data_IF_075606250098
#
_entry.id   IF_075606250098
#
_cell.length_a   1.000
_cell.length_b   1.000
_cell.length_c   1.000
_cell.angle_alpha   90.00
_cell.angle_beta   90.00
_cell.angle_gamma   90.00
#
_symmetry.space_group_name_H-M   'P 1'
#
loop_
_entity.id
_entity.type
_entity.pdbx_description
1 polymer ?
#
# COMPACT_ATOMS: atom_id res chain seq x y z
N UNK A 1 29.80 0.87 9.07
CA UNK A 1 28.63 0.44 8.33
C UNK A 1 27.90 1.72 8.74
N UNK A 2 27.55 2.47 7.92
CA UNK A 2 26.32 3.76 7.58
C UNK A 2 24.80 3.12 8.59
N UNK A 3 24.60 3.37 9.64
CA UNK A 3 23.26 2.48 10.01
C UNK A 3 22.02 3.24 9.49
N UNK A 4 22.22 4.27 8.33
CA UNK A 4 21.55 5.20 7.81
C UNK A 4 22.28 5.05 6.13
N UNK A 5 20.95 3.84 5.43
CA UNK A 5 21.01 4.29 3.98
C UNK A 5 19.50 5.28 3.08
N UNK A 6 20.30 6.21 3.31
CA UNK A 6 19.57 7.50 3.06
C UNK A 6 19.26 7.05 1.24
N UNK A 7 19.61 6.92 0.37
CA UNK A 7 19.40 6.58 -0.87
C UNK A 7 17.99 5.59 -1.00
N UNK A 8 17.64 4.26 -0.20
CA UNK A 8 17.20 3.43 0.02
C UNK A 8 15.54 4.19 0.89
N UNK A 9 15.83 5.10 1.74
CA UNK A 9 15.09 5.90 2.56
C UNK A 9 14.06 7.16 1.89
N UNK A 10 14.68 7.78 0.81
CA UNK A 10 14.48 8.69 -0.19
C UNK A 10 13.68 7.53 -1.22
N UNK A 11 14.24 6.47 -1.86
CA UNK A 11 13.66 6.18 -2.98
C UNK A 11 12.15 5.44 -2.10
N UNK A 12 12.15 4.95 -1.02
CA UNK A 12 10.77 4.36 0.17
C UNK A 12 9.67 5.65 -0.02
N UNK A 13 10.21 6.79 0.10
CA UNK A 13 9.57 8.04 0.27
C UNK A 13 8.80 7.98 -0.91
N UNK A 14 9.65 8.55 -1.61
CA UNK A 14 9.48 8.48 -2.92
C UNK A 14 8.24 8.06 -3.54
N UNK A 15 8.69 6.17 -3.64
CA UNK A 15 7.55 5.55 -3.95
C UNK A 15 6.09 5.69 -3.12
N UNK A 16 5.55 5.74 -1.84
CA UNK A 16 4.74 6.00 -0.92
C UNK A 16 4.18 7.45 -1.15
N UNK A 17 4.95 8.55 -2.11
CA UNK A 17 4.55 9.81 -2.46
C UNK A 17 3.55 9.26 -3.79
N UNK A 18 4.14 8.39 -5.02
CA UNK A 18 3.60 8.25 -5.89
C UNK A 18 1.97 7.14 -5.88
N UNK A 19 2.17 6.35 -4.73
CA UNK A 19 0.91 5.91 -4.18
C UNK A 19 -0.17 6.98 -3.66
N UNK A 20 0.35 8.00 -3.19
CA UNK A 20 -0.46 8.86 -2.36
C UNK A 20 -1.14 9.87 -3.38
N UNK A 21 0.03 9.71 -4.83
CA UNK A 21 -1.01 10.53 -5.91
C UNK A 21 -1.65 9.58 -7.04
N UNK A 22 -1.63 8.54 -6.90
CA UNK A 22 -2.12 7.31 -7.98
C UNK A 22 -3.94 7.41 -7.41
N UNK A 23 -4.15 7.62 -5.89
CA UNK A 23 -5.50 7.29 -5.25
C UNK A 23 -6.46 8.38 -6.09
N UNK A 24 -6.19 9.29 -6.09
CA UNK A 24 -6.82 10.82 -6.62
C UNK A 24 -7.02 10.98 -8.42
N UNK A 25 -5.73 10.73 -8.59
CA UNK A 25 -5.66 9.76 -10.36
C UNK A 25 -6.70 9.22 -10.50
N UNK A 26 -6.56 7.88 -10.05
CA UNK A 26 -7.68 6.71 -10.57
C UNK A 26 -8.97 7.14 -9.94
N UNK A 27 -9.17 7.95 -8.94
CA UNK A 27 -10.54 8.24 -8.60
C UNK A 27 -11.15 9.70 -9.97
N UNK A 28 -10.38 9.95 -10.30
CA UNK A 28 -10.54 11.11 -11.14
C UNK A 28 -11.19 10.41 -13.16
N UNK A 29 -10.12 9.23 -12.95
CA UNK A 29 -10.81 8.77 -14.55
C UNK A 29 -11.72 7.61 -14.02
N UNK A 30 -11.98 7.19 -12.74
CA UNK A 30 -13.57 6.64 -12.10
C UNK A 30 -14.72 7.11 -12.46
N UNK A 31 -14.23 8.37 -12.07
CA UNK A 31 -15.77 9.23 -12.03
C UNK A 31 -16.17 9.77 -13.44
N UNK A 32 -15.04 10.01 -14.49
CA UNK A 32 -15.78 9.75 -15.95
C UNK A 32 -16.12 8.72 -16.83
N UNK A 33 -15.54 7.58 -16.79
CA UNK A 33 -15.64 5.94 -16.73
C UNK A 33 -17.34 5.47 -15.83
N UNK A 34 -17.66 6.03 -14.98
CA UNK A 34 -19.29 6.24 -14.20
C UNK A 34 -19.12 4.87 -13.37
N UNK A 35 -17.62 4.86 -12.78
CA UNK A 35 -17.53 3.85 -11.84
C UNK A 35 -15.99 4.13 -11.27
N UNK A 36 -15.80 3.77 -9.94
CA UNK A 36 -14.46 3.65 -8.91
C UNK A 36 -13.88 2.70 -9.61
N UNK A 37 -14.94 1.43 -9.49
CA UNK A 37 -14.16 -0.09 -10.32
C UNK A 37 -13.22 0.07 -11.33
N UNK A 38 -14.10 0.98 -12.34
CA UNK A 38 -13.34 1.31 -13.81
C UNK A 38 -11.93 2.22 -13.51
N UNK A 39 -12.01 2.64 -12.88
CA UNK A 39 -10.60 3.85 -12.48
C UNK A 39 -9.32 2.64 -11.90
N UNK A 40 -9.94 1.92 -10.99
CA UNK A 40 -9.14 0.62 -10.28
C UNK A 40 -8.59 -0.46 -11.85
N UNK A 41 -9.89 -0.92 -12.59
CA UNK A 41 -9.28 -1.83 -13.45
C UNK A 41 -8.08 -0.75 -14.62
N UNK A 42 -8.83 0.14 -14.95
CA UNK A 42 -7.21 0.95 -15.90
C UNK A 42 -6.57 1.19 -15.06
N UNK A 43 -6.46 1.24 -13.75
CA UNK A 43 -5.01 1.66 -12.82
C UNK A 43 -4.18 0.17 -12.98
N UNK A 44 -4.92 -0.84 -12.89
CA UNK A 44 -4.14 -2.01 -13.11
C UNK A 44 -3.62 -2.51 -13.99
N UNK A 45 -4.83 -2.41 -15.04
CA UNK A 45 -4.28 -2.63 -16.55
C UNK A 45 -2.92 -1.71 -16.38
N UNK A 46 -2.83 -0.83 -16.42
CA UNK A 46 -1.24 -0.15 -16.75
C UNK A 46 -0.56 -0.44 -16.12
N UNK A 47 -0.34 -0.98 -14.81
CA UNK A 47 0.55 -1.43 -13.75
C UNK A 47 0.99 -2.74 -14.24
N UNK A 48 0.02 -3.60 -15.06
CA UNK A 48 0.42 -4.80 -15.42
C UNK A 48 1.15 -4.80 -16.87
N UNK A 49 0.85 -3.36 -17.58
CA UNK A 49 1.60 -3.17 -18.79
C UNK A 49 3.14 -3.49 -18.36
N UNK A 50 3.09 -1.83 -17.34
CA UNK A 50 4.74 -1.44 -16.81
C UNK A 50 5.10 -2.88 -16.23
N UNK A 51 4.90 -3.35 -15.82
CA UNK A 51 5.36 -4.52 -15.38
C UNK A 51 6.08 -5.61 -15.65
N UNK A 52 5.10 -6.11 -16.76
CA UNK A 52 5.73 -6.52 -17.81
C UNK A 52 6.57 -6.50 -18.43
N UNK A 53 6.71 -4.92 -18.98
CA UNK A 53 7.66 -4.29 -19.61
C UNK A 53 9.15 -4.37 -18.91
N UNK A 54 9.10 -3.73 -17.41
CA UNK A 54 10.11 -4.02 -16.51
C UNK A 54 10.64 -5.69 -16.22
N UNK A 55 9.57 -7.14 -16.60
CA UNK A 55 10.55 -8.36 -16.76
C UNK A 55 10.64 -8.44 -18.01
N UNK A 56 10.28 -8.08 -18.91
CA UNK A 56 10.95 -8.09 -20.42
C UNK A 56 12.23 -7.95 -20.26
N UNK A 57 12.16 -5.98 -20.07
CA UNK A 57 13.85 -5.58 -19.99
C UNK A 57 14.92 -6.36 -19.01
N UNK A 58 14.58 -6.87 -17.71
CA UNK A 58 15.69 -7.17 -16.61
C UNK A 58 15.89 -8.56 -16.51
N UNK A 59 14.72 -9.65 -16.63
CA UNK A 59 14.81 -11.08 -16.39
C UNK A 59 14.49 -11.61 -17.37
N UNK A 60 14.30 -11.38 -18.81
CA UNK A 60 14.49 -11.86 -19.84
C UNK A 60 14.61 -13.83 -19.51
N UNK A 61 13.53 -14.18 -18.97
CA UNK A 61 13.23 -15.59 -18.60
C UNK A 61 11.88 -15.53 -18.35
N UNK A 62 11.02 -16.49 -18.70
CA UNK A 62 9.63 -16.67 -18.31
C UNK A 62 9.54 -18.28 -17.43
N UNK A 63 9.11 -18.16 -16.13
CA UNK A 63 9.23 -18.98 -15.31
C UNK A 63 8.07 -20.38 -15.79
N UNK A 64 8.97 -21.35 -15.53
CA UNK A 64 7.88 -22.55 -16.05
C UNK A 64 6.49 -22.56 -15.44
N UNK A 65 5.64 -23.19 -16.51
CA UNK A 65 4.06 -22.94 -15.80
C UNK A 65 3.74 -23.82 -14.63
N UNK A 66 4.94 -25.23 -14.20
CA UNK A 66 4.89 -26.26 -13.56
C UNK A 66 5.41 -25.36 -12.16
N UNK A 67 6.47 -24.45 -12.15
CA UNK A 67 6.49 -23.76 -10.83
C UNK A 67 5.59 -22.48 -10.20
N UNK A 68 4.49 -22.15 -11.12
CA UNK A 68 3.72 -21.55 -11.25
C UNK A 68 2.19 -22.50 -10.01
N UNK A 69 2.06 -23.23 -11.19
CA UNK A 69 1.25 -24.56 -10.57
C UNK A 69 1.53 -24.84 -9.11
N UNK A 70 2.68 -25.00 -9.21
CA UNK A 70 3.06 -26.04 -7.64
C UNK A 70 3.56 -24.19 -6.66
N UNK A 71 3.24 -23.43 -6.78
CA UNK A 71 3.80 -22.59 -6.00
C UNK A 71 2.43 -22.62 -4.97
N UNK A 72 2.50 -22.52 -3.63
CA UNK A 72 1.33 -22.10 -2.54
C UNK A 72 0.65 -21.18 -2.87
N UNK A 73 -0.88 -21.60 -2.03
CA UNK A 73 -1.85 -21.48 -2.76
C UNK A 73 -2.61 -19.66 -2.40
N UNK A 74 -1.33 -19.39 -0.47
CA UNK A 74 -1.19 -18.15 -0.32
C UNK A 74 -0.82 -17.02 -1.16
N UNK A 75 0.24 -17.23 -1.83
CA UNK A 75 0.83 -16.35 -3.64
C UNK A 75 -0.31 -15.47 -4.22
N UNK A 76 -1.41 -15.95 -4.61
CA UNK A 76 -2.65 -15.69 -5.19
C UNK A 76 -3.48 -14.63 -4.30
N UNK A 77 -2.88 -14.23 -3.28
CA UNK A 77 -3.68 -13.10 -2.40
C UNK A 77 -2.99 -12.20 -2.41
N UNK A 78 -1.82 -12.27 -2.81
CA UNK A 78 -1.07 -10.63 -3.07
C UNK A 78 -1.60 -10.10 -4.17
N UNK A 79 -1.86 -10.82 -5.13
CA UNK A 79 -2.44 -10.12 -6.56
C UNK A 79 -3.75 -9.49 -5.70
N UNK A 80 -4.83 -9.94 -4.73
CA UNK A 80 -6.07 -10.31 -4.40
C UNK A 80 -5.88 -8.59 -3.73
N UNK A 81 -5.08 -8.83 -2.93
CA UNK A 81 -5.00 -7.72 -1.64
C UNK A 81 -4.18 -6.18 -2.44
N UNK A 82 -3.62 -6.62 -2.98
CA UNK A 82 -3.45 -5.46 -4.06
C UNK A 82 -4.19 -4.80 -5.05
N UNK A 83 -5.52 -5.53 -5.73
CA UNK A 83 -6.97 -5.46 -6.52
C UNK A 83 -7.23 -4.34 -5.63
N UNK A 84 -7.93 -5.01 -4.13
CA UNK A 84 -8.77 -4.44 -3.44
C UNK A 84 -8.33 -3.38 -2.70
N UNK A 85 -6.94 -3.12 -2.65
CA UNK A 85 -6.28 -1.88 -1.91
C UNK A 85 -6.30 -0.56 -2.76
N UNK A 86 -6.52 -0.85 -4.54
CA UNK A 86 -6.37 0.14 -5.46
C UNK A 86 -8.01 0.31 -5.44
N UNK A 87 -8.97 -0.42 -5.27
CA UNK A 87 -10.42 0.02 -5.45
C UNK A 87 -10.38 0.41 -3.98
N UNK A 88 -10.09 -0.25 -2.70
CA UNK A 88 -10.56 0.75 -1.49
C UNK A 88 -10.36 1.80 -1.57
N UNK A 89 -8.69 2.33 -2.03
CA UNK A 89 -8.13 3.74 -2.01
C UNK A 89 -9.12 4.99 -3.06
N UNK A 90 -9.50 4.32 -4.12
CA UNK A 90 -10.52 5.06 -4.66
C UNK A 90 -11.63 5.35 -4.09
N UNK A 91 -12.54 4.37 -3.56
CA UNK A 91 -13.58 4.51 -2.60
C UNK A 91 -13.63 5.55 -1.30
N UNK A 92 -12.33 4.75 -0.71
CA UNK A 92 -12.39 5.07 1.46
C UNK A 92 -11.95 6.55 1.14
N UNK A 93 -10.57 6.85 0.10
CA UNK A 93 -9.58 7.50 -0.01
C UNK A 93 -10.98 9.06 -0.13
N UNK A 94 -11.39 9.34 -0.84
CA UNK A 94 -12.18 10.94 -0.82
C UNK A 94 -13.46 10.85 -0.06
N UNK A 95 -13.77 9.80 0.51
CA UNK A 95 -14.86 10.12 1.41
C UNK A 95 -14.49 10.12 2.78
N UNK A 96 -13.04 10.19 3.72
CA UNK A 96 -12.75 10.26 4.90
C UNK A 96 -11.46 11.51 4.89
N UNK A 97 -11.19 11.57 3.42
CA UNK A 97 -9.99 12.25 3.36
C UNK A 97 -8.54 11.80 3.26
N UNK A 98 -7.99 12.00 2.29
CA UNK A 98 -6.52 11.14 1.52
C UNK A 98 -5.83 10.79 2.80
N UNK A 99 -5.49 12.28 3.69
CA UNK A 99 -4.48 12.28 4.81
C UNK A 99 -4.74 11.34 5.81
N UNK A 100 -6.26 10.65 6.09
CA UNK A 100 -6.76 9.81 7.04
C UNK A 100 -6.70 8.48 6.64
N UNK A 101 -7.08 8.55 5.73
CA UNK A 101 -6.73 6.90 4.38
C UNK A 101 -5.68 6.33 4.50
N UNK A 102 -4.63 7.34 3.82
CA UNK A 102 -2.95 6.78 3.88
C UNK A 102 -2.54 6.72 4.82
N UNK A 103 -2.82 7.07 6.56
CA UNK A 103 -1.95 7.06 7.64
C UNK A 103 -2.87 5.85 8.22
N UNK A 104 -4.41 5.03 7.98
CA UNK A 104 -4.41 4.04 8.55
C UNK A 104 -4.08 3.28 7.68
N UNK A 105 -3.79 3.11 6.21
CA UNK A 105 -3.42 2.18 5.42
C UNK A 105 -1.73 1.99 6.23
N UNK A 106 -1.38 2.76 6.52
CA UNK A 106 0.53 3.01 7.15
C UNK A 106 0.43 2.46 8.26
N UNK A 107 -0.77 2.80 8.77
CA UNK A 107 -1.04 1.18 10.61
C UNK A 107 -1.25 0.54 9.78
N UNK A 108 -2.06 -0.02 9.01
CA UNK A 108 -2.08 -1.27 9.05
C UNK A 108 -0.90 -2.32 8.32
N UNK A 109 -0.54 -1.80 7.71
CA UNK A 109 0.99 -2.17 7.01
C UNK A 109 2.03 -2.44 8.01
N UNK A 110 2.21 -1.49 8.67
CA UNK A 110 3.36 -1.94 9.93
C UNK A 110 3.18 -2.39 10.81
N UNK A 111 1.61 -2.57 11.26
CA UNK A 111 1.38 -3.51 12.12
C UNK A 111 1.40 -5.24 11.88
N UNK A 112 0.97 -5.75 10.86
CA UNK A 112 1.07 -6.57 10.07
C UNK A 112 2.80 -7.29 9.82
N UNK A 113 3.10 -6.01 9.67
CA UNK A 113 4.87 -6.34 9.03
C UNK A 113 5.35 -6.62 10.07
N UNK A 114 4.73 -6.02 11.76
CA UNK A 114 5.86 -6.50 12.92
C UNK A 114 5.56 -8.36 13.09
N UNK A 115 4.43 -8.31 12.81
CA UNK A 115 4.01 -9.99 13.50
C UNK A 115 4.62 -10.75 12.10
N UNK A 116 4.81 -10.27 10.89
CA UNK A 116 5.11 -11.00 10.41
C UNK A 116 6.99 -11.28 10.06
N UNK A 117 7.52 -10.09 10.85
CA UNK A 117 8.78 -10.26 10.97
C UNK A 117 9.05 -10.91 12.36
N UNK A 118 8.03 -10.88 13.23
CA UNK A 118 8.42 -11.74 14.59
C UNK A 118 7.74 -13.15 14.67
N UNK A 119 7.25 -13.52 13.70
CA UNK A 119 6.96 -14.87 13.28
C UNK A 119 7.81 -15.65 11.98
N UNK A 120 8.16 -14.78 11.22
CA UNK A 120 9.31 -15.51 9.87
C UNK A 120 7.96 -16.01 9.17
N UNK A 121 6.63 -15.38 8.79
CA UNK A 121 6.00 -15.85 7.66
C UNK A 121 6.76 -15.10 6.13
N UNK A 122 6.35 -16.40 5.66
CA UNK A 122 6.51 -16.04 4.03
C UNK A 122 8.39 -16.06 4.15
N UNK A 123 9.00 -17.12 4.76
CA UNK A 123 10.43 -17.23 4.79
C UNK A 123 11.39 -15.87 5.37
N UNK A 124 10.59 -15.28 5.52
CA UNK A 124 11.46 -13.86 6.30
C UNK A 124 11.73 -13.71 7.54
N UNK A 125 13.19 -13.60 7.49
CA UNK A 125 14.36 -13.66 8.74
C UNK A 125 13.60 -12.93 9.36
N UNK A 126 13.14 -13.49 10.86
CA UNK A 126 12.86 -13.40 11.94
C UNK A 126 13.30 -12.32 12.64
N UNK A 127 12.79 -11.27 13.35
CA UNK A 127 13.28 -9.96 14.25
C UNK A 127 12.75 -9.99 15.26
N UNK A 128 12.82 -9.58 16.22
CA UNK A 128 13.04 -9.30 17.36
C UNK A 128 11.94 -7.58 17.49
N UNK A 129 10.89 -7.74 18.43
CA UNK A 129 9.78 -6.82 18.75
C UNK A 129 10.98 -5.86 19.65
N UNK A 130 11.62 -4.59 19.22
CA UNK A 130 11.78 -3.86 19.73
C UNK A 130 10.95 -2.72 20.36
N UNK A 131 11.21 -2.15 21.84
CA UNK A 131 10.10 -1.22 22.10
C UNK A 131 10.27 0.23 21.29
N UNK A 132 11.43 0.18 20.36
CA UNK A 132 11.41 1.51 19.52
C UNK A 132 10.19 1.36 18.15
N UNK A 133 10.27 -0.32 17.63
CA UNK A 133 9.24 -0.41 16.99
C UNK A 133 7.66 -0.53 17.13
N UNK A 134 7.33 -0.77 18.50
CA UNK A 134 5.54 -0.55 19.19
C UNK A 134 5.76 0.74 19.56
N UNK A 135 6.63 1.80 19.89
CA UNK A 135 6.50 3.27 20.21
C UNK A 135 6.27 3.34 18.66
N UNK A 136 6.71 2.84 17.74
CA UNK A 136 6.78 4.05 16.10
C UNK A 136 5.03 3.44 15.39
N UNK A 137 4.62 2.17 16.53
CA UNK A 137 3.28 2.10 15.70
C UNK A 137 2.33 2.89 16.37
N UNK A 138 2.64 3.13 18.15
CA UNK A 138 1.82 3.79 18.93
C UNK A 138 1.51 5.60 18.52
N UNK A 139 2.95 6.01 18.03
CA UNK A 139 3.18 7.33 17.26
C UNK A 139 2.37 7.37 15.60
N UNK A 140 2.03 6.42 14.95
CA UNK A 140 1.08 6.81 14.02
C UNK A 140 -0.30 6.29 14.42
N UNK A 141 -0.62 5.68 15.78
CA UNK A 141 -2.05 5.96 16.34
C UNK A 141 -2.58 7.28 16.86
N UNK A 142 -1.63 8.02 17.04
CA UNK A 142 -1.68 9.49 17.60
C UNK A 142 -2.31 10.01 16.63
N UNK A 143 -1.14 9.58 15.26
CA UNK A 143 -1.31 10.92 14.21
C UNK A 143 -3.16 10.57 13.81
N UNK A 144 -2.84 9.24 13.44
CA UNK A 144 -4.66 9.28 12.87
C UNK A 144 -5.36 9.86 13.85
N UNK A 145 -5.33 9.95 15.33
CA UNK A 145 -6.40 10.46 16.14
C UNK A 145 -6.28 11.70 15.93
N UNK A 146 -4.86 12.27 15.94
CA UNK A 146 -5.13 14.03 15.25
C UNK A 146 -5.50 14.06 14.21
N UNK A 147 -5.77 13.72 13.24
CA UNK A 147 -6.15 14.08 11.59
C UNK A 147 -7.44 13.86 11.61
N UNK A 148 -8.09 12.61 12.02
CA UNK A 148 -9.18 12.35 13.11
C UNK A 148 -10.29 13.35 13.68
N UNK A 149 -9.92 13.81 13.93
CA UNK A 149 -10.49 15.04 15.28
C UNK A 149 -10.40 16.35 14.63
N UNK A 150 -9.20 16.67 13.61
CA UNK A 150 -9.67 18.00 12.46
C UNK A 150 -10.35 17.75 11.64
N UNK A 151 -10.56 16.68 11.20
CA UNK A 151 -11.63 16.34 9.73
C UNK A 151 -13.00 16.47 10.31
N UNK A 152 -13.71 16.05 11.91
CA UNK A 152 -14.54 15.48 12.84
C UNK A 152 -14.86 17.45 13.15
N UNK A 153 -13.86 17.93 13.27
CA UNK A 153 -13.84 19.63 14.27
C UNK A 153 -14.22 20.58 12.16
N UNK A 154 -13.93 19.92 11.19
CA UNK A 154 -14.38 20.86 9.71
C UNK A 154 -15.78 20.26 9.37
N UNK A 155 -16.54 19.04 9.47
CA UNK A 155 -17.50 18.75 9.48
C UNK A 155 -18.76 19.28 9.95
N UNK A 156 -18.59 19.26 11.62
CA UNK A 156 -19.48 19.92 12.31
C UNK A 156 -19.52 21.79 11.88
N UNK A 157 -18.04 22.05 11.25
CA UNK A 157 -18.51 23.85 11.12
C UNK A 157 -19.38 24.18 9.97
N UNK A 158 -19.50 23.12 8.89
CA UNK A 158 -19.93 23.11 8.08
C UNK A 158 -21.54 22.95 7.72
N UNK A 159 -22.38 22.36 8.95
CA UNK A 159 -23.71 22.58 9.17
C UNK A 159 -24.07 23.66 9.95
#
# INVERSE_FOLDING_TARGET
MSLFNWPLLVTAILLGMGLGIQAPINAWIGKRLGSPYWGAGFSISISLVVILLFVFIMVRTIPSAETIWNAPWWVWLGGIFGAMFVAGAIVLGPRMGMALFFTCVVFGQVSISLLIDRFGWFEIQIRELSVSRILGVLLVIAVILLIQKEEFGLSNSLE
#
